data_IF_216830503459
#
_entry.id   IF_216830503459
#
_cell.length_a   1.000
_cell.length_b   1.000
_cell.length_c   1.000
_cell.angle_alpha   90.00
_cell.angle_beta   90.00
_cell.angle_gamma   90.00
#
_symmetry.space_group_name_H-M   'P 1'
#
loop_
_entity.id
_entity.type
_entity.pdbx_description
1 polymer ?
#
# COMPACT_ATOMS: atom_id res chain seq x y z
N UNK A 1 -25.63 5.04 40.25
CA UNK A 1 -25.87 6.27 39.20
C UNK A 1 -26.10 5.46 38.27
N UNK A 2 -27.10 5.06 37.52
CA UNK A 2 -26.69 4.05 36.49
C UNK A 2 -26.27 4.81 35.18
N UNK A 3 -24.74 4.45 34.63
CA UNK A 3 -24.68 4.87 33.56
C UNK A 3 -25.33 4.47 32.50
N UNK A 4 -26.18 5.27 31.59
CA UNK A 4 -26.75 4.62 30.24
C UNK A 4 -25.98 5.34 29.18
N UNK A 5 -25.11 4.09 28.79
CA UNK A 5 -24.46 4.32 27.70
C UNK A 5 -25.31 4.24 26.22
N UNK A 6 -25.77 5.22 25.93
CA UNK A 6 -26.83 5.09 24.58
C UNK A 6 -25.92 4.90 23.62
N UNK A 7 -25.46 3.77 23.09
CA UNK A 7 -24.79 3.13 21.65
C UNK A 7 -25.94 3.59 20.76
N UNK A 8 -25.58 4.69 20.20
CA UNK A 8 -26.48 5.29 18.99
C UNK A 8 -25.44 4.08 17.57
N UNK A 9 -26.26 3.27 17.20
CA UNK A 9 -26.10 2.52 15.81
C UNK A 9 -25.43 1.90 15.10
N UNK A 10 -23.95 1.41 16.21
CA UNK A 10 -22.91 0.34 15.94
C UNK A 10 -23.51 -0.39 16.88
N UNK A 11 -24.27 -1.97 16.47
CA UNK A 11 -24.10 -3.45 17.37
C UNK A 11 -22.73 -3.73 17.66
N UNK A 12 -22.49 -4.17 18.78
CA UNK A 12 -21.31 -5.07 19.18
C UNK A 12 -20.42 -5.08 18.08
N UNK A 13 -18.89 -4.64 18.34
CA UNK A 13 -18.46 -5.13 17.27
C UNK A 13 -18.01 -6.58 16.97
N UNK A 14 -17.72 -7.31 16.17
CA UNK A 14 -18.19 -8.30 15.97
C UNK A 14 -16.53 -9.00 17.07
N UNK A 15 -16.44 -10.17 16.94
CA UNK A 15 -15.20 -10.85 18.24
C UNK A 15 -13.96 -10.29 17.76
N UNK A 16 -13.78 -10.51 16.83
CA UNK A 16 -12.54 -10.64 15.62
C UNK A 16 -11.82 -8.64 16.13
N UNK A 17 -12.44 -8.53 15.96
CA UNK A 17 -12.27 -6.47 16.04
C UNK A 17 -12.72 -6.00 17.51
N UNK A 18 -13.56 -6.66 18.44
CA UNK A 18 -13.55 -6.44 20.18
C UNK A 18 -12.15 -5.91 20.59
N UNK A 19 -11.17 -6.98 20.70
CA UNK A 19 -9.99 -6.78 21.29
C UNK A 19 -8.76 -5.93 20.75
N UNK A 20 -8.84 -5.70 19.36
CA UNK A 20 -8.01 -4.36 19.00
C UNK A 20 -8.96 -2.63 19.24
N UNK A 21 -10.25 -3.09 19.11
CA UNK A 21 -11.23 -2.11 19.86
C UNK A 21 -10.68 -1.76 20.76
N UNK A 22 -10.99 -2.91 22.44
CA UNK A 22 -10.76 -2.11 23.09
C UNK A 22 -9.60 -1.54 23.81
N UNK A 23 -8.34 -2.44 22.80
CA UNK A 23 -6.65 -1.82 23.05
C UNK A 23 -6.66 -0.37 23.05
N UNK A 24 -7.56 -0.30 21.71
CA UNK A 24 -7.07 1.26 21.25
C UNK A 24 -7.95 2.62 22.04
N UNK A 25 -8.97 1.82 22.29
CA UNK A 25 -10.20 2.83 23.16
C UNK A 25 -9.58 3.00 24.45
N UNK A 26 -8.91 1.90 25.30
CA UNK A 26 -8.26 2.14 26.30
C UNK A 26 -6.76 3.30 26.39
N UNK A 27 -6.15 2.67 25.33
CA UNK A 27 -5.12 3.76 24.88
C UNK A 27 -5.25 5.43 24.91
N UNK A 28 -6.89 5.71 23.81
CA UNK A 28 -7.48 6.69 23.12
C UNK A 28 -8.12 7.20 25.01
N UNK A 29 -8.28 7.11 25.70
CA UNK A 29 -8.77 7.24 26.73
C UNK A 29 -7.51 7.62 28.13
N UNK A 30 -6.46 6.62 28.15
CA UNK A 30 -5.66 6.96 29.08
C UNK A 30 -4.54 8.01 28.48
N UNK A 31 -4.38 8.07 27.30
CA UNK A 31 -3.15 9.03 26.50
C UNK A 31 -4.47 10.27 26.00
N UNK A 32 -5.19 10.14 26.11
CA UNK A 32 -6.08 11.65 25.81
C UNK A 32 -5.81 12.19 24.55
N UNK A 33 -5.83 10.81 23.73
CA UNK A 33 -5.63 10.83 22.08
C UNK A 33 -6.38 10.55 21.32
N UNK A 34 -6.67 10.73 19.94
CA UNK A 34 -7.40 10.33 18.70
C UNK A 34 -7.10 9.06 18.77
N UNK A 35 -8.02 7.44 19.16
CA UNK A 35 -7.22 6.51 18.48
C UNK A 35 -7.96 6.26 16.80
N UNK A 36 -7.06 5.59 16.12
CA UNK A 36 -7.38 5.16 14.86
C UNK A 36 -7.01 3.75 14.89
N UNK A 37 -7.97 2.79 13.88
CA UNK A 37 -7.48 2.15 13.58
C UNK A 37 -8.23 1.48 12.41
N UNK A 38 -7.93 0.59 11.30
CA UNK A 38 -8.44 -0.20 10.37
C UNK A 38 -8.60 -1.59 10.87
N UNK A 39 -9.79 -2.13 10.54
CA UNK A 39 -10.82 -3.46 11.12
C UNK A 39 -11.20 -3.50 9.72
N UNK A 40 -11.07 -5.56 9.35
CA UNK A 40 -11.57 -6.13 8.41
C UNK A 40 -12.79 -6.64 8.64
N UNK A 41 -14.14 -6.52 8.47
CA UNK A 41 -15.25 -7.24 8.60
C UNK A 41 -15.50 -8.52 7.78
N UNK A 42 -14.66 -9.32 7.95
CA UNK A 42 -15.23 -10.51 6.86
C UNK A 42 -16.98 -10.39 6.49
N UNK A 43 -17.75 -10.97 7.41
CA UNK A 43 -18.90 -10.95 7.19
C UNK A 43 -19.52 -10.07 6.39
N UNK A 44 -19.15 -8.87 6.02
CA UNK A 44 -20.03 -7.61 5.06
C UNK A 44 -18.79 -7.80 4.12
N UNK A 45 -17.55 -7.90 4.51
CA UNK A 45 -16.47 -8.13 3.01
C UNK A 45 -16.23 -6.74 2.94
N UNK A 46 -16.45 -5.81 3.92
CA UNK A 46 -16.09 -4.72 4.17
C UNK A 46 -14.95 -4.29 5.04
N UNK A 47 -14.23 -3.13 4.67
CA UNK A 47 -12.74 -2.66 5.64
C UNK A 47 -13.80 -1.12 6.60
N UNK A 48 -13.96 -1.28 7.97
CA UNK A 48 -14.16 -0.18 8.46
C UNK A 48 -12.53 0.55 9.25
N UNK A 49 -12.77 1.73 8.70
CA UNK A 49 -11.48 2.86 9.53
C UNK A 49 -12.38 3.57 11.00
N UNK A 50 -11.89 3.17 11.98
CA UNK A 50 -12.26 3.40 13.63
C UNK A 50 -11.67 4.95 14.05
N UNK A 51 -12.60 5.82 14.22
CA UNK A 51 -11.73 6.84 14.82
C UNK A 51 -12.51 7.20 16.58
N UNK A 52 -11.74 6.53 16.97
CA UNK A 52 -11.87 6.91 18.58
C UNK A 52 -11.63 7.83 19.41
N UNK A 53 -12.73 8.69 19.80
CA UNK A 53 -12.50 10.47 20.36
C UNK A 53 -12.91 10.10 21.41
N UNK A 54 -11.97 10.13 22.71
CA UNK A 54 -11.88 10.12 23.91
C UNK A 54 -12.69 11.34 24.47
N UNK A 55 -13.62 11.39 25.69
CA UNK A 55 -14.52 12.37 26.10
C UNK A 55 -14.42 12.34 28.02
N UNK A 56 -14.84 13.14 28.64
CA UNK A 56 -15.00 13.20 29.73
C UNK A 56 -16.02 12.19 30.23
N UNK A 57 -16.75 11.84 29.54
CA UNK A 57 -18.34 11.61 29.39
C UNK A 57 -18.35 10.26 28.97
N UNK A 58 -17.22 9.21 28.34
CA UNK A 58 -16.77 8.28 27.20
C UNK A 58 -16.07 8.39 26.36
N UNK A 59 -16.51 7.65 25.25
CA UNK A 59 -15.73 7.50 23.89
C UNK A 59 -17.09 7.75 22.86
N UNK A 60 -16.46 8.25 21.94
CA UNK A 60 -17.12 8.49 20.80
C UNK A 60 -16.48 7.80 19.34
N UNK A 61 -17.22 6.61 18.58
CA UNK A 61 -16.52 6.00 17.60
C UNK A 61 -17.22 6.08 16.43
N UNK A 62 -16.28 6.69 15.53
CA UNK A 62 -16.84 7.11 13.88
C UNK A 62 -16.49 5.43 13.30
N UNK A 63 -17.07 4.89 12.74
CA UNK A 63 -16.78 3.85 11.38
C UNK A 63 -17.26 4.58 10.07
N UNK A 64 -15.77 4.29 9.25
CA UNK A 64 -15.98 4.77 7.61
C UNK A 64 -15.91 3.49 7.00
N UNK A 65 -16.63 3.20 6.29
CA UNK A 65 -16.41 2.38 5.28
C UNK A 65 -15.62 2.58 4.25
N UNK A 66 -13.85 2.15 4.10
CA UNK A 66 -13.46 2.67 3.34
C UNK A 66 -12.79 1.29 1.71
N UNK A 67 -13.79 0.53 1.91
CA UNK A 67 -13.55 -0.64 1.00
C UNK A 67 -13.30 -0.01 -0.69
N UNK A 68 -14.62 0.66 -0.91
CA UNK A 68 -14.27 1.27 -2.21
C UNK A 68 -12.98 2.23 -2.37
N UNK A 69 -12.95 3.01 -1.76
CA UNK A 69 -11.80 3.71 -1.50
C UNK A 69 -10.49 3.12 -1.63
N UNK A 70 -10.04 2.49 -0.99
CA UNK A 70 -8.83 1.34 -0.93
C UNK A 70 -8.89 0.44 -2.26
N UNK A 71 -10.01 0.08 -2.87
CA UNK A 71 -9.96 -0.42 -4.02
C UNK A 71 -9.73 0.34 -5.29
N UNK A 72 -10.14 1.41 -5.56
CA UNK A 72 -10.31 2.61 -6.77
C UNK A 72 -8.86 3.36 -6.53
N UNK A 73 -8.15 3.04 -5.23
CA UNK A 73 -6.61 3.53 -5.23
C UNK A 73 -5.97 2.37 -5.52
N UNK A 74 -6.23 1.34 -5.57
CA UNK A 74 -5.51 -0.30 -5.95
C UNK A 74 -5.21 -0.21 -7.62
N UNK A 75 -6.63 -0.47 -8.04
CA UNK A 75 -6.98 -0.12 -9.14
C UNK A 75 -6.24 0.60 -10.09
N UNK A 76 -6.50 2.50 -9.92
CA UNK A 76 -5.53 3.32 -10.30
C UNK A 76 -4.12 2.99 -10.63
N UNK A 77 -3.65 2.74 -9.56
CA UNK A 77 -2.00 2.16 -9.03
C UNK A 77 -2.07 1.29 -10.75
N UNK A 78 -2.53 0.02 -10.39
CA UNK A 78 -2.75 -1.23 -11.26
C UNK A 78 -2.56 -0.50 -12.71
N UNK A 79 -3.35 0.04 -12.92
CA UNK A 79 -3.54 1.02 -14.17
C UNK A 79 -2.53 1.62 -14.57
N UNK A 80 -1.99 2.97 -14.21
CA UNK A 80 -1.69 3.07 -14.23
C UNK A 80 0.20 2.74 -14.70
N UNK A 81 0.50 1.82 -13.69
CA UNK A 81 1.76 0.65 -14.35
C UNK A 81 1.67 0.00 -15.24
N UNK A 82 0.36 -0.36 -15.49
CA UNK A 82 -0.11 -0.84 -16.94
C UNK A 82 0.44 -0.23 -18.10
N UNK A 83 -0.16 1.05 -18.09
CA UNK A 83 0.01 2.28 -18.96
C UNK A 83 1.14 2.46 -19.00
N UNK A 84 2.00 2.62 -18.23
CA UNK A 84 3.47 2.30 -18.08
C UNK A 84 4.32 1.83 -18.92
N UNK A 85 4.23 0.73 -18.50
CA UNK A 85 4.62 -1.00 -19.07
C UNK A 85 4.54 -0.92 -20.70
N UNK A 86 2.94 -0.54 -21.10
CA UNK A 86 2.49 -0.71 -22.17
C UNK A 86 3.37 0.44 -23.51
N UNK A 87 2.98 1.16 -22.28
CA UNK A 87 4.21 2.65 -23.52
C UNK A 87 5.69 2.08 -23.50
N UNK A 88 6.10 1.71 -22.68
CA UNK A 88 7.71 1.58 -22.50
C UNK A 88 8.34 0.42 -23.65
N UNK A 89 7.01 -0.33 -23.20
CA UNK A 89 7.38 -1.89 -24.08
C UNK A 89 7.24 -1.39 -25.93
N UNK A 90 6.45 -0.32 -26.01
CA UNK A 90 6.35 0.01 -27.11
C UNK A 90 7.26 1.18 -27.85
N UNK A 91 8.30 1.63 -26.75
CA UNK A 91 9.14 2.25 -27.35
C UNK A 91 10.24 1.65 -28.19
N UNK A 92 11.16 2.36 -29.30
CA UNK A 92 11.16 1.61 -30.31
C UNK A 92 13.09 1.94 -29.48
N UNK A 93 13.36 2.25 -28.49
CA UNK A 93 14.43 2.09 -27.36
C UNK A 93 14.57 1.20 -26.62
N UNK A 94 16.01 0.64 -26.41
CA UNK A 94 15.58 0.19 -24.97
C UNK A 94 15.95 1.43 -23.75
N UNK A 95 15.39 0.72 -23.05
CA UNK A 95 14.94 1.91 -21.62
C UNK A 95 14.96 1.23 -20.48
N UNK A 96 15.62 1.32 -19.01
CA UNK A 96 15.93 0.85 -17.77
C UNK A 96 15.57 1.92 -17.02
N UNK A 97 15.43 1.48 -15.31
CA UNK A 97 15.28 2.40 -14.19
C UNK A 97 16.59 1.87 -13.29
N UNK A 98 17.19 2.65 -12.95
CA UNK A 98 18.20 2.29 -11.33
C UNK A 98 16.91 3.28 -10.55
N UNK A 99 17.76 2.73 -8.91
CA UNK A 99 17.99 3.37 -7.99
C UNK A 99 19.10 4.83 -7.73
N UNK A 100 19.10 5.51 -6.79
CA UNK A 100 19.94 6.19 -6.58
C UNK A 100 21.38 5.72 -6.33
N UNK A 101 21.58 4.69 -6.22
CA UNK A 101 22.85 3.77 -6.14
C UNK A 101 23.28 3.39 -7.19
N UNK A 102 22.74 3.47 -8.44
CA UNK A 102 22.66 3.01 -9.60
C UNK A 102 22.48 1.50 -10.34
N UNK A 103 21.85 0.76 -9.40
CA UNK A 103 20.95 -0.68 -8.99
C UNK A 103 20.11 -0.39 -9.98
N UNK A 104 20.50 -1.21 -11.30
CA UNK A 104 18.60 -1.53 -11.82
C UNK A 104 18.02 -2.26 -11.90
N UNK A 105 17.07 -1.99 -11.38
CA UNK A 105 16.24 -2.97 -11.13
C UNK A 105 14.78 -3.17 -12.17
N UNK A 106 14.79 -2.62 -13.06
CA UNK A 106 13.65 -2.65 -14.32
C UNK A 106 14.08 -2.35 -15.84
N UNK A 107 13.83 -2.63 -16.57
CA UNK A 107 14.08 -2.83 -18.27
C UNK A 107 12.53 -3.33 -18.85
N UNK A 108 12.76 -2.56 -19.91
CA UNK A 108 11.50 -2.69 -21.20
C UNK A 108 11.72 -4.19 -21.65
N UNK A 109 10.61 -4.23 -22.34
CA UNK A 109 10.35 -5.74 -22.66
C UNK A 109 11.97 -6.04 -24.26
N UNK A 110 11.79 -4.83 -25.00
CA UNK A 110 12.83 -4.88 -26.34
C UNK A 110 14.18 -5.09 -25.66
N UNK A 111 14.70 -4.95 -24.25
CA UNK A 111 15.61 -4.80 -23.59
C UNK A 111 16.01 -6.73 -24.07
N UNK A 112 15.22 -6.76 -23.55
CA UNK A 112 15.51 -8.97 -23.18
C UNK A 112 15.48 -9.28 -25.05
N UNK A 113 14.47 -8.73 -25.73
CA UNK A 113 14.21 -9.29 -27.01
C UNK A 113 15.68 -8.61 -28.10
N UNK A 114 16.38 -7.69 -27.58
CA UNK A 114 17.49 -7.25 -27.97
C UNK A 114 19.05 -7.55 -28.04
N UNK A 115 18.87 -7.96 -26.29
CA UNK A 115 20.33 -8.21 -25.88
C UNK A 115 19.99 -9.93 -25.88
N UNK A 116 19.47 -10.42 -25.73
CA UNK A 116 18.77 -12.47 -25.72
C UNK A 116 18.96 -12.23 -24.06
N UNK A 117 19.08 -11.44 -23.07
CA UNK A 117 19.21 -11.88 -21.39
C UNK A 117 18.23 -11.61 -20.93
N UNK A 118 18.03 -12.44 -19.30
CA UNK A 118 17.03 -12.38 -18.63
C UNK A 118 16.80 -10.90 -17.78
N UNK A 119 16.35 -10.57 -16.66
CA UNK A 119 16.18 -9.61 -15.51
C UNK A 119 16.85 -10.40 -14.55
N UNK A 120 17.11 -11.71 -14.26
CA UNK A 120 17.92 -12.45 -13.42
C UNK A 120 19.44 -12.34 -14.03
N UNK A 121 19.76 -12.25 -15.09
CA UNK A 121 21.18 -12.17 -15.75
C UNK A 121 21.14 -10.86 -15.94
N UNK A 122 20.67 -10.15 -15.81
CA UNK A 122 20.80 -8.34 -16.02
C UNK A 122 21.05 -7.55 -14.29
N UNK A 123 19.95 -7.74 -13.61
CA UNK A 123 19.87 -7.49 -11.97
C UNK A 123 21.53 -6.86 -11.81
N UNK A 124 21.11 -5.87 -11.06
CA UNK A 124 22.32 -4.95 -10.24
C UNK A 124 23.27 -4.51 -11.41
N UNK A 125 24.53 -4.97 -11.64
CA UNK A 125 25.71 -4.88 -13.00
C UNK A 125 25.63 -5.68 -13.69
N UNK A 126 24.94 -6.39 -13.88
CA UNK A 126 25.05 -7.38 -15.15
C UNK A 126 24.74 -6.50 -16.74
N UNK A 127 24.19 -5.03 -16.27
CA UNK A 127 24.59 -4.40 -17.51
C UNK A 127 26.10 -4.15 -18.12
N UNK A 128 27.02 -4.25 -17.32
CA UNK A 128 28.26 -4.34 -18.26
C UNK A 128 28.88 -5.23 -19.06
N UNK A 129 27.94 -6.42 -18.67
CA UNK A 129 28.35 -7.74 -19.95
C UNK A 129 27.95 -7.27 -21.09
N UNK A 130 26.88 -6.56 -21.78
CA UNK A 130 25.98 -6.57 -22.81
C UNK A 130 26.67 -4.64 -23.24
N UNK A 131 27.02 -3.99 -22.56
CA UNK A 131 28.12 -3.03 -22.84
C UNK A 131 29.40 -3.10 -22.99
N UNK A 132 29.67 -2.92 -24.02
CA UNK A 132 31.40 -3.04 -25.16
C UNK A 132 32.09 -2.22 -23.83
N UNK A 133 33.38 -2.77 -24.12
CA UNK A 133 34.42 -2.02 -22.39
C UNK A 133 34.38 -1.10 -23.10
N UNK A 134 34.36 0.18 -22.78
CA UNK A 134 34.97 1.46 -23.26
C UNK A 134 36.82 1.51 -23.79
N UNK A 135 36.62 0.71 -25.03
CA UNK A 135 38.11 1.62 -25.20
C UNK A 135 38.57 2.79 -25.18
N UNK A 136 38.65 3.33 -24.08
CA UNK A 136 39.63 4.45 -23.93
C UNK A 136 40.94 3.92 -24.09
N UNK A 137 41.33 3.86 -25.28
CA UNK A 137 42.80 4.03 -25.79
C UNK A 137 43.27 5.30 -27.30
N UNK A 138 44.05 6.27 -26.30
CA UNK A 138 45.23 7.54 -26.77
C UNK A 138 44.67 8.32 -25.63
#
# INVERSE_FOLDING_TARGET
MRSLTRTAGLGSPPEAVAAPFAAEAQRAVQENTIGLFVACYPALNRRFEHHIYPSPEGILVIAQDITERQQHILQSAEESEARFRTLADNISHLAWMSDESGWLFWYNQRWYNYTGTTLQEMQGWGWQKVHHPIMCSG
#
